data_IF_986936131118
#
_entry.id   IF_986936131118
#
_cell.length_a   1.000
_cell.length_b   1.000
_cell.length_c   1.000
_cell.angle_alpha   90.00
_cell.angle_beta   90.00
_cell.angle_gamma   90.00
#
_symmetry.space_group_name_H-M   'P 1'
#
loop_
_entity.id
_entity.type
_entity.pdbx_description
1 polymer ?
#
# COMPACT_ATOMS: atom_id res chain seq x y z
N UNK A 1 19.96 23.87 -7.70
CA UNK A 1 19.43 23.64 -6.69
C UNK A 1 20.21 24.19 -5.83
N UNK A 2 19.45 23.80 -4.61
CA UNK A 2 19.83 24.41 -3.18
C UNK A 2 20.76 23.58 -2.89
N UNK A 3 21.67 23.99 -2.04
CA UNK A 3 22.55 22.43 -1.83
C UNK A 3 22.29 22.95 0.15
N UNK A 4 22.76 22.08 0.67
CA UNK A 4 22.75 21.68 2.35
C UNK A 4 23.88 21.24 2.71
N UNK A 5 23.89 21.54 3.64
CA UNK A 5 24.92 21.19 4.45
C UNK A 5 24.97 20.64 5.83
N UNK A 6 25.06 19.31 6.17
CA UNK A 6 25.56 18.69 7.43
C UNK A 6 26.58 18.41 8.27
N UNK A 7 26.63 19.02 9.36
CA UNK A 7 28.28 18.46 10.03
C UNK A 7 27.86 17.56 11.22
N UNK A 8 28.92 16.29 11.03
CA UNK A 8 28.29 15.19 12.37
C UNK A 8 29.71 14.69 12.39
N UNK A 9 29.50 13.30 12.95
CA UNK A 9 30.37 12.78 13.21
C UNK A 9 30.86 11.46 12.28
N UNK A 10 31.63 11.04 11.93
CA UNK A 10 31.66 10.61 10.78
C UNK A 10 32.34 9.24 11.14
N UNK A 11 31.47 7.72 10.35
CA UNK A 11 32.13 6.48 10.75
C UNK A 11 32.26 6.21 9.44
N UNK A 12 33.39 5.18 9.17
CA UNK A 12 33.72 4.76 8.40
C UNK A 12 34.26 3.39 8.10
N UNK A 13 34.04 2.23 7.74
CA UNK A 13 35.01 0.90 7.73
C UNK A 13 35.92 1.18 7.25
N UNK A 14 36.85 0.25 6.97
CA UNK A 14 38.53 0.15 6.29
C UNK A 14 37.64 -0.43 4.99
N UNK A 15 37.97 -0.12 3.72
CA UNK A 15 37.50 -1.08 2.28
C UNK A 15 36.50 -1.27 2.12
N UNK A 16 35.60 -0.37 2.45
CA UNK A 16 34.05 0.39 2.06
C UNK A 16 33.82 1.54 1.85
N UNK A 17 32.85 1.53 0.62
CA UNK A 17 32.71 2.80 0.28
C UNK A 17 31.80 3.75 1.36
N UNK A 18 30.42 2.81 1.43
CA UNK A 18 29.63 3.54 1.91
C UNK A 18 29.85 3.61 3.47
N UNK A 19 29.83 5.08 4.11
CA UNK A 19 29.94 5.74 5.18
C UNK A 19 29.30 5.66 5.98
N UNK A 20 28.83 6.89 7.44
CA UNK A 20 27.71 7.09 7.81
C UNK A 20 28.37 8.36 8.80
N UNK A 21 27.34 9.26 8.94
CA UNK A 21 27.55 10.53 9.87
C UNK A 21 26.15 10.65 10.46
N UNK A 22 26.76 10.69 11.75
CA UNK A 22 25.46 11.37 13.25
C UNK A 22 25.77 12.77 13.49
N UNK A 23 24.45 12.92 13.49
CA UNK A 23 24.16 14.54 13.78
C UNK A 23 22.94 14.81 14.42
N UNK A 24 23.22 15.98 14.89
CA UNK A 24 21.33 15.99 15.36
C UNK A 24 20.79 17.14 15.19
N UNK A 25 19.21 17.15 14.87
CA UNK A 25 18.62 18.77 14.63
C UNK A 25 17.73 18.33 15.63
N UNK A 26 17.17 19.75 15.68
CA UNK A 26 15.88 20.15 16.12
C UNK A 26 14.37 19.57 15.49
N UNK A 27 13.66 18.89 16.51
CA UNK A 27 12.54 18.03 15.66
C UNK A 27 11.96 19.27 14.38
N UNK A 28 11.73 20.61 14.52
CA UNK A 28 11.12 21.28 13.77
C UNK A 28 11.54 21.56 12.22
N UNK A 29 13.20 21.17 12.67
CA UNK A 29 14.27 21.38 11.39
C UNK A 29 14.06 20.08 10.73
N UNK A 30 13.40 19.25 10.65
CA UNK A 30 14.05 18.13 9.84
C UNK A 30 13.05 18.34 8.27
N UNK A 31 11.90 18.71 8.41
CA UNK A 31 11.49 19.09 6.83
C UNK A 31 12.39 20.31 5.98
N UNK A 32 13.08 21.03 6.62
CA UNK A 32 14.56 22.22 6.09
C UNK A 32 15.51 20.61 5.23
N UNK A 33 16.15 20.12 6.20
CA UNK A 33 16.97 19.35 5.89
C UNK A 33 16.62 17.88 5.47
N UNK A 34 15.96 17.40 5.54
CA UNK A 34 14.66 16.03 4.51
C UNK A 34 14.07 15.75 4.17
N UNK A 35 13.47 15.23 2.82
CA UNK A 35 12.79 15.18 1.76
C UNK A 35 11.51 14.45 2.70
N UNK A 36 10.58 14.94 4.44
CA UNK A 36 9.84 14.09 4.31
C UNK A 36 8.71 13.96 4.21
N UNK A 37 8.26 14.83 3.52
CA UNK A 37 6.69 14.67 2.69
C UNK A 37 6.81 13.56 1.70
N UNK A 38 8.18 13.38 1.26
CA UNK A 38 8.07 12.59 -0.44
C UNK A 38 8.41 11.52 -0.35
N UNK A 39 7.34 10.66 -1.07
CA UNK A 39 7.56 8.84 -1.09
C UNK A 39 8.57 8.66 -2.29
N UNK A 40 9.82 8.12 -1.93
CA UNK A 40 10.29 7.71 -2.82
C UNK A 40 9.42 6.75 -4.00
N UNK A 41 9.66 6.92 -5.36
CA UNK A 41 8.36 6.40 -6.11
C UNK A 41 8.51 4.75 -6.13
N UNK A 42 9.80 4.01 -5.79
CA UNK A 42 9.80 2.98 -6.09
C UNK A 42 8.97 1.91 -4.45
N UNK A 43 9.24 2.77 -3.58
CA UNK A 43 8.45 2.56 -2.35
C UNK A 43 6.99 3.11 -2.15
N UNK A 44 6.52 3.71 -3.33
CA UNK A 44 4.73 4.13 -3.23
C UNK A 44 4.09 3.05 -2.85
N UNK A 45 3.95 1.48 -3.31
CA UNK A 45 3.09 0.52 -2.93
C UNK A 45 3.34 0.15 -1.26
N UNK A 46 4.61 0.13 -0.95
CA UNK A 46 5.03 0.03 -0.17
C UNK A 46 4.02 1.03 1.61
N UNK A 47 4.47 2.28 0.94
CA UNK A 47 4.02 3.24 2.23
C UNK A 47 2.43 3.05 1.76
N UNK A 48 1.61 2.88 0.82
CA UNK A 48 0.51 2.68 0.61
C UNK A 48 -0.40 1.06 0.94
N UNK A 49 0.79 -0.12 1.46
CA UNK A 49 0.81 -0.52 2.06
C UNK A 49 0.74 -0.38 4.23
N UNK A 50 1.49 0.67 3.93
CA UNK A 50 1.80 0.65 5.57
C UNK A 50 1.08 1.76 5.96
N UNK A 51 -0.49 2.16 5.66
CA UNK A 51 -1.69 2.31 5.87
C UNK A 51 -2.32 1.39 6.07
N UNK A 52 -2.45 0.94 7.38
CA UNK A 52 -3.54 0.54 8.05
C UNK A 52 -3.05 0.81 9.70
N UNK A 53 -4.20 0.22 10.04
CA UNK A 53 -4.66 0.51 11.83
C UNK A 53 -3.52 -0.12 12.83
N UNK A 54 -2.90 -0.76 12.36
CA UNK A 54 -1.97 -1.47 13.20
C UNK A 54 -0.78 -0.12 13.06
N UNK A 55 0.03 0.18 12.16
CA UNK A 55 0.75 1.30 11.91
C UNK A 55 0.14 2.84 12.45
N UNK A 56 -0.99 2.91 12.33
CA UNK A 56 -1.79 4.08 12.99
C UNK A 56 -2.08 4.05 14.71
N UNK A 57 -1.94 2.71 15.00
CA UNK A 57 -1.90 2.60 16.02
C UNK A 57 -0.67 2.62 17.09
N UNK A 58 0.23 2.17 16.49
CA UNK A 58 1.80 2.48 16.48
C UNK A 58 2.22 3.62 17.09
N UNK A 59 1.58 4.46 15.76
CA UNK A 59 2.03 5.85 15.73
C UNK A 59 1.46 6.85 16.83
N UNK A 60 0.06 6.10 17.31
CA UNK A 60 -0.28 6.86 18.22
C UNK A 60 0.08 6.76 19.52
N UNK A 61 0.95 5.38 20.29
CA UNK A 61 1.63 4.64 20.98
C UNK A 61 3.00 5.58 21.19
N UNK A 62 3.52 5.87 20.34
CA UNK A 62 4.45 6.75 19.98
C UNK A 62 4.67 8.03 20.36
N UNK A 63 3.19 8.41 19.82
CA UNK A 63 3.26 10.24 20.25
C UNK A 63 3.03 10.29 21.94
N UNK A 64 2.00 9.19 22.29
CA UNK A 64 1.76 9.39 23.43
C UNK A 64 2.86 8.57 24.64
N UNK A 65 3.88 8.33 24.51
CA UNK A 65 5.68 7.93 25.16
C UNK A 65 5.98 9.69 25.04
N UNK A 66 6.84 9.46 23.95
CA UNK A 66 7.09 10.84 23.49
C UNK A 66 6.49 12.26 24.64
N UNK A 67 5.25 12.02 24.51
CA UNK A 67 4.33 13.27 25.60
C UNK A 67 4.70 12.69 26.85
N UNK A 68 4.67 11.51 27.43
CA UNK A 68 5.06 11.35 28.68
C UNK A 68 6.01 11.18 29.47
N UNK A 69 7.57 11.26 28.08
CA UNK A 69 9.12 11.94 28.37
C UNK A 69 8.91 13.04 28.79
N UNK A 70 8.47 13.80 27.61
CA UNK A 70 8.68 15.72 27.47
C UNK A 70 7.73 16.04 28.92
N UNK A 71 6.88 15.70 29.07
CA UNK A 71 6.03 16.92 30.18
C UNK A 71 6.41 15.53 31.38
N UNK A 72 6.47 14.60 31.85
CA UNK A 72 6.71 14.13 33.34
C UNK A 72 8.35 13.76 33.66
N UNK A 73 9.20 14.18 32.68
CA UNK A 73 10.66 13.73 33.05
C UNK A 73 10.90 12.43 32.85
N UNK A 74 10.18 11.71 32.23
CA UNK A 74 10.50 10.40 31.80
C UNK A 74 11.74 9.49 31.48
N UNK A 75 12.42 8.48 32.19
CA UNK A 75 13.93 8.06 31.25
C UNK A 75 13.26 7.44 29.67
N UNK A 76 13.29 8.42 28.48
CA UNK A 76 13.09 8.29 27.11
C UNK A 76 14.20 7.67 26.44
N UNK A 77 13.96 6.53 25.54
CA UNK A 77 14.88 6.54 23.90
C UNK A 77 15.35 7.69 23.11
N UNK A 78 16.38 8.19 22.77
CA UNK A 78 16.47 9.08 21.72
C UNK A 78 16.02 9.04 21.11
N UNK A 79 15.09 9.59 20.62
CA UNK A 79 14.42 10.28 19.07
C UNK A 79 15.65 10.03 17.95
N UNK A 80 15.71 8.67 17.13
CA UNK A 80 16.66 8.31 16.34
C UNK A 80 15.96 7.92 14.92
N UNK A 81 16.29 8.53 13.67
CA UNK A 81 16.01 8.46 12.29
C UNK A 81 17.11 8.02 11.60
N UNK A 82 17.08 7.28 10.46
CA UNK A 82 18.26 6.50 9.69
C UNK A 82 17.72 6.72 7.91
N UNK A 83 18.80 7.71 7.88
CA UNK A 83 18.49 8.85 6.82
C UNK A 83 19.33 8.01 5.41
N UNK A 84 18.79 7.92 4.35
CA UNK A 84 19.78 7.55 3.21
C UNK A 84 19.73 9.18 2.09
N UNK A 85 20.97 8.93 1.99
CA UNK A 85 21.16 10.19 0.68
C UNK A 85 21.40 9.25 -0.44
N UNK A 86 20.53 9.39 -1.47
CA UNK A 86 20.60 8.77 -2.65
C UNK A 86 21.48 9.68 -3.34
N UNK A 87 22.40 9.23 -4.43
CA UNK A 87 23.42 10.05 -5.29
C UNK A 87 24.78 10.08 -4.78
N UNK A 88 25.40 11.08 -4.90
CA UNK A 88 26.98 11.04 -4.63
C UNK A 88 26.54 12.42 -4.03
N UNK A 89 26.65 12.50 -2.52
CA UNK A 89 27.17 13.76 -1.93
C UNK A 89 28.81 14.08 -1.84
N UNK A 90 28.60 15.42 -1.77
CA UNK A 90 30.39 15.49 -1.44
C UNK A 90 30.41 15.93 0.00
N UNK A 91 31.77 15.73 0.52
CA UNK A 91 32.14 15.19 1.79
C UNK A 91 33.71 15.69 2.24
N UNK A 92 33.38 16.80 2.71
CA UNK A 92 34.41 17.32 3.91
C UNK A 92 35.00 16.67 4.75
N UNK A 93 36.20 16.64 4.94
CA UNK A 93 36.22 15.39 6.47
C UNK A 93 37.53 16.64 7.00
N UNK A 94 37.49 16.74 8.74
CA UNK A 94 38.32 17.11 9.54
C UNK A 94 38.45 16.34 10.69
N UNK A 95 39.67 15.90 10.76
CA UNK A 95 39.61 14.44 11.93
C UNK A 95 38.35 13.72 11.82
N UNK A 96 37.92 13.45 13.06
CA UNK A 96 36.75 12.58 12.79
C UNK A 96 35.33 13.46 12.87
N UNK A 97 35.39 14.93 12.15
CA UNK A 97 34.02 15.28 12.18
C UNK A 97 34.48 15.07 10.14
N UNK A 98 33.11 15.01 9.84
CA UNK A 98 32.44 15.26 8.20
C UNK A 98 31.79 16.52 8.29
N UNK A 99 31.27 16.78 6.97
CA UNK A 99 30.66 17.81 6.48
C UNK A 99 29.90 17.62 4.98
N UNK A 100 28.80 16.91 5.47
CA UNK A 100 28.50 16.43 3.73
C UNK A 100 27.59 17.91 3.21
N UNK A 101 27.81 17.48 1.53
CA UNK A 101 27.05 19.04 1.02
C UNK A 101 25.85 18.06 0.30
N UNK A 102 24.89 18.43 0.03
CA UNK A 102 23.88 17.53 -0.68
C UNK A 102 22.93 18.06 -1.19
N UNK A 103 21.85 17.50 -2.07
CA UNK A 103 20.54 18.12 -2.18
C UNK A 103 19.24 17.52 -1.34
N UNK A 104 18.38 18.67 -0.60
CA UNK A 104 17.56 17.90 0.53
C UNK A 104 16.82 16.76 -0.36
N UNK A 105 15.95 16.80 -1.86
CA UNK A 105 15.42 15.77 -2.70
C UNK A 105 15.89 14.20 -2.67
N UNK A 106 17.43 14.36 -2.47
CA UNK A 106 18.31 13.33 -2.22
C UNK A 106 17.92 11.98 -1.54
N UNK A 107 17.62 12.80 -0.13
CA UNK A 107 17.17 12.36 1.43
C UNK A 107 16.13 11.18 1.13
N UNK A 108 16.36 10.07 2.15
CA UNK A 108 15.37 9.31 2.24
C UNK A 108 15.34 8.44 3.73
N UNK A 109 14.08 8.67 4.36
CA UNK A 109 14.11 8.13 5.94
C UNK A 109 13.87 6.37 5.56
N UNK A 110 14.86 5.71 5.91
CA UNK A 110 14.71 4.33 5.99
C UNK A 110 14.51 3.64 6.91
N UNK A 111 14.96 4.45 8.26
CA UNK A 111 14.76 3.82 9.96
C UNK A 111 13.95 4.34 10.40
N UNK A 112 13.06 4.21 11.30
CA UNK A 112 12.35 4.57 12.30
C UNK A 112 10.93 5.61 11.58
N UNK A 113 10.58 4.65 10.73
CA UNK A 113 9.73 5.64 9.56
C UNK A 113 8.31 5.92 10.63
N UNK A 114 7.98 5.10 11.12
CA UNK A 114 6.56 5.78 12.10
C UNK A 114 7.03 6.45 13.06
N UNK A 115 8.67 6.76 13.75
CA UNK A 115 8.64 8.01 14.67
C UNK A 115 8.57 8.97 13.81
N UNK A 116 9.17 9.01 12.73
CA UNK A 116 8.95 10.06 11.70
C UNK A 116 7.74 10.83 11.69
N UNK A 117 6.73 9.61 11.03
CA UNK A 117 5.66 9.97 11.17
C UNK A 117 4.65 10.74 12.79
N UNK A 118 4.91 10.22 14.05
CA UNK A 118 4.63 10.42 14.97
C UNK A 118 5.15 11.88 15.13
N UNK A 119 6.32 12.30 15.00
CA UNK A 119 6.95 13.51 15.55
C UNK A 119 6.16 14.76 14.30
N UNK A 120 6.31 14.66 12.90
CA UNK A 120 5.70 15.04 12.36
C UNK A 120 4.02 16.02 12.14
N UNK A 121 3.40 14.56 12.78
CA UNK A 121 2.09 14.64 12.83
C UNK A 121 1.55 15.67 14.04
N UNK A 122 2.39 15.03 15.16
CA UNK A 122 2.78 16.36 16.58
C UNK A 122 2.52 17.63 15.68
N UNK A 123 4.08 17.58 15.31
CA UNK A 123 4.08 19.26 14.94
C UNK A 123 3.34 20.00 13.72
N UNK A 124 2.06 19.00 13.50
CA UNK A 124 1.64 19.81 12.15
C UNK A 124 1.79 19.91 10.82
N UNK A 125 3.34 18.84 10.55
CA UNK A 125 3.63 18.52 9.13
C UNK A 125 3.64 17.97 9.13
N UNK A 126 3.17 17.87 7.33
CA UNK A 126 1.97 16.97 6.31
C UNK A 126 3.41 15.71 6.26
N UNK A 127 2.63 14.42 6.72
CA UNK A 127 3.09 13.19 6.75
C UNK A 127 2.71 11.89 5.28
N UNK A 128 3.82 11.08 4.91
CA UNK A 128 3.37 10.39 3.84
C UNK A 128 2.67 9.37 3.71
N UNK A 129 2.03 9.17 5.42
CA UNK A 129 1.62 7.74 5.64
C UNK A 129 0.14 8.55 6.17
N UNK A 130 0.02 9.46 6.92
CA UNK A 130 -1.32 9.77 7.65
C UNK A 130 -1.86 10.84 7.15
N UNK A 131 -3.26 10.92 7.74
CA UNK A 131 -3.53 12.16 8.23
C UNK A 131 -2.61 13.37 8.95
N UNK A 132 -2.09 14.24 8.85
CA UNK A 132 -1.68 15.27 9.41
C UNK A 132 -2.62 16.55 9.93
N UNK A 133 -3.59 15.94 9.62
CA UNK A 133 -4.52 17.67 9.71
C UNK A 133 -4.79 17.57 11.08
N UNK A 134 -4.67 18.54 12.53
CA UNK A 134 -5.04 18.46 13.54
C UNK A 134 -5.97 19.19 13.64
N UNK A 135 -7.19 19.19 14.37
CA UNK A 135 -7.90 20.12 14.42
C UNK A 135 -7.56 21.39 15.48
N UNK A 136 -7.90 22.88 15.46
CA UNK A 136 -8.27 23.64 16.21
C UNK A 136 -8.03 23.30 18.15
N UNK A 137 -8.87 22.56 18.30
CA UNK A 137 -8.90 22.18 19.99
C UNK A 137 -7.62 21.16 20.02
N UNK A 138 -7.37 20.36 19.22
CA UNK A 138 -5.94 19.24 19.48
C UNK A 138 -4.66 20.07 19.30
N UNK A 139 -4.59 21.01 18.78
CA UNK A 139 -3.52 22.52 18.74
C UNK A 139 -3.48 23.03 20.03
N UNK A 140 -4.46 23.45 20.38
CA UNK A 140 -4.54 23.96 22.06
C UNK A 140 -4.29 23.10 22.66
N UNK A 141 -4.96 21.92 22.79
CA UNK A 141 -4.90 21.21 23.81
C UNK A 141 -3.05 20.86 24.04
N UNK A 142 -2.54 20.24 22.91
CA UNK A 142 -1.13 19.90 23.48
C UNK A 142 -0.19 20.90 22.59
N UNK A 143 -0.22 22.21 22.86
CA UNK A 143 0.49 23.45 22.60
C UNK A 143 1.96 23.16 23.41
N UNK A 144 1.96 23.14 24.40
CA UNK A 144 3.33 23.07 25.47
C UNK A 144 3.99 21.70 24.73
N UNK A 145 3.24 20.44 24.72
CA UNK A 145 3.70 19.30 24.02
C UNK A 145 4.92 19.22 22.22
N UNK A 146 3.91 20.08 21.82
CA UNK A 146 4.16 20.69 20.49
C UNK A 146 5.33 21.77 20.66
N UNK A 147 5.86 22.29 21.33
CA UNK A 147 7.07 23.15 21.42
C UNK A 147 8.57 22.97 21.73
N UNK A 148 7.84 21.45 23.30
CA UNK A 148 8.86 20.72 23.66
C UNK A 148 9.71 19.89 22.87
N UNK A 149 8.45 19.69 22.00
CA UNK A 149 8.89 18.58 20.91
C UNK A 149 9.80 19.42 19.86
N UNK A 150 9.02 20.31 19.49
CA UNK A 150 9.85 20.98 17.97
C UNK A 150 11.03 21.46 18.64
N UNK A 151 11.60 21.68 19.78
CA UNK A 151 13.01 21.75 20.30
C UNK A 151 13.77 20.38 20.73
N UNK A 152 13.58 19.78 20.72
CA UNK A 152 13.96 18.38 21.14
C UNK A 152 14.95 17.69 20.27
N UNK A 153 15.99 17.07 20.37
CA UNK A 153 16.89 16.81 19.19
C UNK A 153 16.86 15.37 19.00
N UNK A 154 16.76 15.42 17.66
CA UNK A 154 16.78 14.03 17.22
C UNK A 154 17.98 13.52 16.35
N UNK A 155 18.72 12.37 17.08
CA UNK A 155 19.71 11.68 16.24
C UNK A 155 19.49 11.30 14.70
N UNK A 156 19.81 12.35 14.30
CA UNK A 156 20.13 11.61 12.72
C UNK A 156 21.45 10.42 12.16
N UNK A 157 21.14 9.46 11.43
CA UNK A 157 21.95 8.25 11.19
C UNK A 157 22.32 8.46 9.66
N UNK A 158 22.77 9.49 9.03
CA UNK A 158 22.93 9.79 7.56
C UNK A 158 23.89 8.37 6.73
N UNK A 159 23.45 7.88 6.21
CA UNK A 159 24.03 6.97 5.00
C UNK A 159 24.28 7.42 3.92
N UNK A 160 25.64 7.27 3.13
CA UNK A 160 25.95 7.88 2.24
C UNK A 160 27.46 7.24 1.09
N UNK A 161 27.29 7.75 -0.11
CA UNK A 161 28.56 6.78 -0.50
C UNK A 161 29.11 7.93 -1.35
N UNK A 162 29.95 8.36 -0.99
CA UNK A 162 30.93 9.81 -1.66
C UNK A 162 31.82 9.76 -2.99
N UNK A 163 31.95 7.86 -2.86
CA UNK A 163 33.16 7.67 -4.26
C UNK A 163 32.36 7.14 -5.13
N UNK A 164 31.14 6.13 -5.10
CA UNK A 164 30.52 5.93 -5.83
C UNK A 164 28.37 6.20 -6.07
N UNK A 165 28.31 6.93 -4.75
CA UNK A 165 26.88 7.16 -4.72
C UNK A 165 25.88 5.87 -4.34
N UNK A 166 24.76 6.24 -4.21
CA UNK A 166 23.65 5.35 -3.58
C UNK A 166 22.21 5.08 -4.87
N UNK A 167 22.20 4.26 -5.29
CA UNK A 167 20.98 4.04 -6.27
C UNK A 167 19.81 3.87 -5.51
N UNK A 168 19.12 3.42 -6.36
CA UNK A 168 17.36 3.14 -5.90
C UNK A 168 17.64 1.82 -5.46
N UNK A 169 18.13 1.00 -5.99
CA UNK A 169 17.73 -0.50 -5.48
C UNK A 169 18.41 -0.44 -4.08
N UNK A 170 19.69 -0.33 -3.77
CA UNK A 170 20.15 -0.24 -2.72
C UNK A 170 19.64 0.64 -1.41
N UNK A 171 18.42 1.83 -1.61
CA UNK A 171 17.96 2.96 -0.99
C UNK A 171 16.47 1.89 -0.23
N UNK A 172 16.12 1.09 -1.26
CA UNK A 172 15.19 0.39 -1.18
C UNK A 172 15.65 -0.93 -0.28
N UNK A 173 16.22 -1.51 -0.47
CA UNK A 173 17.08 -2.58 -0.18
C UNK A 173 17.28 -2.35 1.82
N UNK A 174 17.49 -0.96 1.90
CA UNK A 174 18.08 -0.73 2.78
C UNK A 174 16.97 -0.12 3.40
N UNK A 175 15.92 0.35 3.25
CA UNK A 175 14.22 0.16 3.16
C UNK A 175 14.11 -1.16 4.04
N UNK A 176 14.30 -1.57 3.59
CA UNK A 176 13.45 -3.30 3.81
C UNK A 176 14.13 -3.83 4.90
N UNK A 177 15.68 -3.75 4.79
CA UNK A 177 16.48 -4.22 6.08
C UNK A 177 15.75 -3.67 7.19
N UNK A 178 15.91 -2.43 7.68
CA UNK A 178 15.68 -1.46 8.60
C UNK A 178 14.33 -1.70 9.18
N UNK A 179 13.14 -2.17 8.11
CA UNK A 179 12.18 -2.06 8.26
C UNK A 179 11.76 -3.41 9.00
N UNK A 180 12.50 -4.34 8.94
CA UNK A 180 12.90 -5.99 9.28
C UNK A 180 13.07 -6.10 11.02
N UNK A 181 14.11 -5.27 11.41
CA UNK A 181 14.56 -5.50 12.20
C UNK A 181 13.75 -4.44 13.54
N UNK A 182 12.91 -5.03 14.50
CA UNK A 182 12.52 -4.37 15.32
C UNK A 182 11.48 -2.90 14.69
N UNK A 183 10.53 -3.43 15.90
CA UNK A 183 9.34 -2.02 15.80
C UNK A 183 8.83 -1.78 14.45
N UNK A 184 9.72 -1.83 13.35
CA UNK A 184 9.46 -1.45 11.76
C UNK A 184 7.70 -1.07 11.45
N UNK A 185 7.61 -0.66 10.44
CA UNK A 185 6.59 -0.88 9.44
C UNK A 185 5.93 -2.17 9.12
N UNK A 186 4.12 -2.52 9.89
CA UNK A 186 3.38 -3.85 9.19
C UNK A 186 2.97 -3.60 7.94
N UNK A 187 4.24 -4.74 7.05
CA UNK A 187 3.77 -4.65 5.87
C UNK A 187 2.90 -5.94 5.49
N UNK A 188 2.08 -5.68 6.21
CA UNK A 188 1.01 -6.99 5.83
C UNK A 188 0.94 -7.97 5.03
N UNK A 189 1.47 -7.47 3.62
CA UNK A 189 1.30 -7.87 2.34
C UNK A 189 2.33 -8.07 1.50
N UNK A 190 3.79 -7.42 2.11
CA UNK A 190 4.83 -7.41 1.09
C UNK A 190 6.10 -7.92 2.21
N UNK A 191 6.60 -8.78 2.36
CA UNK A 191 8.29 -9.41 2.73
C UNK A 191 9.47 -9.20 2.54
N UNK A 192 9.25 -8.62 1.20
CA UNK A 192 10.51 -8.37 0.10
C UNK A 192 10.56 -7.17 -0.53
N UNK A 193 11.40 -6.61 -1.35
CA UNK A 193 11.82 -5.42 -1.92
C UNK A 193 11.58 -6.05 -3.48
N UNK A 194 11.43 -6.92 -3.74
CA UNK A 194 11.44 -7.43 -5.09
C UNK A 194 9.73 -7.51 -5.84
N UNK A 195 9.52 -6.68 -7.25
CA UNK A 195 8.43 -6.72 -7.44
C UNK A 195 8.34 -8.01 -8.65
N UNK A 196 9.49 -9.43 -7.91
CA UNK A 196 9.48 -10.43 -8.64
C UNK A 196 8.71 -11.33 -7.77
N UNK A 197 6.91 -11.50 -7.55
CA UNK A 197 6.73 -12.74 -7.22
C UNK A 197 6.34 -13.98 -7.89
N UNK A 198 5.65 -14.85 -7.23
CA UNK A 198 5.56 -15.66 -8.06
C UNK A 198 4.15 -15.70 -9.08
N UNK A 199 3.25 -14.99 -8.75
CA UNK A 199 1.61 -14.78 -9.15
C UNK A 199 2.22 -13.51 -10.46
N UNK A 200 3.07 -12.97 -10.27
CA UNK A 200 3.89 -12.00 -11.60
C UNK A 200 3.75 -12.47 -12.75
N UNK A 201 4.15 -13.35 -13.40
CA UNK A 201 3.85 -13.79 -14.89
C UNK A 201 3.11 -14.01 -14.91
N UNK A 202 1.86 -14.23 -14.60
CA UNK A 202 0.02 -15.04 -14.57
C UNK A 202 -0.93 -13.40 -14.65
N UNK A 203 -0.01 -12.83 -13.61
CA UNK A 203 -0.96 -11.57 -13.87
C UNK A 203 -0.31 -10.72 -15.37
N UNK A 204 0.61 -11.02 -15.50
CA UNK A 204 1.48 -10.19 -17.04
C UNK A 204 0.49 -10.57 -18.03
N UNK A 205 -0.06 -11.76 -17.79
CA UNK A 205 0.00 -12.78 -19.19
C UNK A 205 -1.83 -12.25 -19.49
N UNK A 206 -2.34 -12.53 -18.19
CA UNK A 206 -3.75 -11.86 -17.81
C UNK A 206 -4.27 -10.69 -18.34
N UNK A 207 -3.29 -10.05 -18.34
CA UNK A 207 -3.07 -8.24 -18.59
C UNK A 207 -3.34 -7.89 -20.18
N UNK A 208 -2.30 -9.06 -20.49
CA UNK A 208 -2.73 -9.32 -21.95
C UNK A 208 -3.46 -9.29 -22.42
N UNK A 209 -3.61 -10.73 -22.46
CA UNK A 209 -4.57 -11.65 -22.85
C UNK A 209 -5.92 -11.64 -23.01
N UNK A 210 -6.29 -10.15 -22.05
CA UNK A 210 -7.87 -9.95 -21.72
C UNK A 210 -7.51 -8.68 -22.25
N UNK A 211 -6.43 -7.89 -22.88
CA UNK A 211 -6.27 -6.36 -23.37
C UNK A 211 -6.81 -5.57 -22.56
N UNK A 212 -6.04 -5.32 -21.05
CA UNK A 212 -6.26 -4.78 -19.98
C UNK A 212 -6.12 -2.98 -20.14
N UNK A 213 -5.31 -2.93 -21.27
CA UNK A 213 -4.43 -1.67 -22.01
C UNK A 213 -5.59 -0.39 -22.48
N UNK A 214 -6.91 -1.45 -23.30
CA UNK A 214 -7.95 -1.15 -23.51
C UNK A 214 -9.03 0.02 -22.42
N UNK A 215 -8.81 -0.66 -21.18
CA UNK A 215 -9.72 -0.36 -20.14
C UNK A 215 -8.86 0.58 -19.36
N UNK A 216 -7.57 0.98 -19.64
CA UNK A 216 -6.84 1.76 -18.93
C UNK A 216 -5.49 1.10 -18.26
N UNK A 217 -5.65 -0.01 -18.35
CA UNK A 217 -4.48 -0.91 -17.85
C UNK A 217 -4.47 -1.27 -16.26
N UNK A 218 -3.20 -2.21 -15.82
CA UNK A 218 -3.04 -2.15 -14.42
C UNK A 218 -1.94 -1.68 -13.93
N UNK A 219 -2.26 -0.91 -12.90
CA UNK A 219 -1.51 -0.39 -12.22
C UNK A 219 -0.30 -1.11 -10.73
N UNK A 220 1.20 -0.69 -11.29
CA UNK A 220 1.97 -1.40 -10.32
C UNK A 220 2.42 -0.28 -8.69
N UNK A 221 1.67 0.27 -8.71
CA UNK A 221 2.11 1.70 -8.15
C UNK A 221 1.01 1.90 -6.73
N UNK A 222 -0.14 1.05 -6.68
CA UNK A 222 -0.86 1.08 -5.44
C UNK A 222 -1.97 0.37 -5.02
N UNK A 223 -2.47 0.23 -4.17
CA UNK A 223 -3.22 -1.50 -4.32
C UNK A 223 -4.81 -0.88 -4.21
N UNK A 224 -4.83 0.34 -4.35
CA UNK A 224 -6.33 0.73 -5.02
C UNK A 224 -6.25 1.22 -5.87
N UNK A 225 -7.41 1.69 -6.78
CA UNK A 225 -7.39 1.90 -8.62
C UNK A 225 -7.94 3.62 -7.47
N UNK A 226 -7.25 4.84 -7.71
CA UNK A 226 -7.77 6.16 -7.10
C UNK A 226 -8.67 6.45 -8.50
N UNK A 227 -9.76 7.06 -8.04
CA UNK A 227 -10.42 7.85 -8.95
C UNK A 227 -9.76 8.65 -10.16
N UNK A 228 -9.33 9.24 -9.43
CA UNK A 228 -8.22 10.13 -10.26
C UNK A 228 -7.27 9.49 -11.07
N UNK A 229 -7.23 8.20 -11.04
CA UNK A 229 -5.86 8.08 -11.86
C UNK A 229 -6.42 7.18 -13.48
N UNK A 230 -5.67 7.10 -14.36
CA UNK A 230 -6.97 6.18 -15.22
C UNK A 230 -7.05 4.58 -15.34
N UNK A 231 -6.16 3.99 -14.25
CA UNK A 231 -6.54 2.21 -14.48
C UNK A 231 -7.46 1.93 -14.46
N UNK A 232 -7.72 0.50 -14.72
CA UNK A 232 -8.77 -0.16 -14.66
C UNK A 232 -8.63 -1.37 -13.19
N UNK A 233 -7.89 -1.72 -12.72
CA UNK A 233 -6.97 -2.14 -11.89
C UNK A 233 -5.57 -2.03 -10.89
N UNK A 234 -5.41 -2.78 -10.38
CA UNK A 234 -4.56 -3.01 -9.77
C UNK A 234 -3.25 -4.24 -9.67
N UNK A 235 -2.03 -4.34 -9.72
CA UNK A 235 -1.84 -5.50 -9.34
C UNK A 235 -1.68 -6.16 -8.31
N UNK A 236 -1.89 -5.97 -7.27
CA UNK A 236 -2.37 -6.18 -5.88
C UNK A 236 -3.86 -6.56 -5.78
N UNK A 237 -4.80 -6.19 -6.53
CA UNK A 237 -6.35 -6.50 -6.83
C UNK A 237 -6.23 -7.83 -7.68
N UNK A 238 -5.70 -7.63 -8.80
CA UNK A 238 -5.09 -9.32 -9.59
C UNK A 238 -5.07 -10.55 -8.84
N UNK A 239 -3.56 -10.13 -8.13
CA UNK A 239 -3.66 -11.27 -6.92
C UNK A 239 -4.45 -11.41 -6.34
N UNK A 240 -5.32 -10.95 -5.81
CA UNK A 240 -6.30 -11.36 -4.55
C UNK A 240 -7.17 -11.60 -5.61
N UNK A 241 -7.64 -11.16 -6.60
CA UNK A 241 -8.93 -12.00 -7.22
C UNK A 241 -8.38 -13.71 -8.05
N UNK A 242 -6.91 -13.20 -8.18
CA UNK A 242 -6.41 -15.23 -7.96
C UNK A 242 -6.33 -16.33 -7.88
N UNK A 243 -6.02 -15.55 -6.49
CA UNK A 243 -6.07 -16.38 -4.94
C UNK A 243 -7.60 -16.64 -4.59
N UNK A 244 -8.28 -15.65 -4.52
CA UNK A 244 -9.76 -16.11 -4.48
C UNK A 244 -10.21 -16.83 -5.28
N UNK A 245 -10.20 -16.83 -6.86
CA UNK A 245 -10.52 -17.69 -7.84
C UNK A 245 -10.31 -19.11 -7.61
N UNK A 246 -8.64 -18.81 -6.67
CA UNK A 246 -8.71 -20.80 -7.14
C UNK A 246 -8.31 -21.16 -5.29
N UNK A 247 -8.19 -20.45 -4.34
CA UNK A 247 -7.56 -21.06 -3.00
C UNK A 247 -9.14 -20.68 -2.08
N UNK A 248 -10.18 -19.75 -2.29
CA UNK A 248 -11.26 -19.08 -1.54
C UNK A 248 -10.87 -18.14 -1.07
N UNK A 249 -12.18 -17.82 -0.08
CA UNK A 249 -12.25 -16.52 0.69
C UNK A 249 -10.92 -16.36 1.55
N UNK A 250 -10.74 -17.61 2.89
CA UNK A 250 -9.64 -17.47 3.65
C UNK A 250 -8.39 -17.30 3.02
N UNK A 251 -7.90 -18.08 2.00
CA UNK A 251 -6.53 -17.81 0.83
C UNK A 251 -6.02 -16.52 0.61
N UNK A 252 -7.67 -15.83 0.53
CA UNK A 252 -7.43 -14.65 -0.21
C UNK A 252 -6.99 -13.52 0.87
N UNK A 253 -7.88 -13.70 2.09
CA UNK A 253 -7.91 -13.29 2.75
C UNK A 253 -6.34 -12.41 3.49
N UNK A 254 -5.82 -14.04 3.81
CA UNK A 254 -4.75 -13.49 4.38
C UNK A 254 -2.82 -13.83 3.57
N UNK A 255 -3.25 -14.32 2.14
CA UNK A 255 -2.36 -14.37 1.33
C UNK A 255 -1.24 -13.40 1.29
N UNK A 256 0.22 -12.89 1.10
CA UNK A 256 0.87 -12.14 0.64
C UNK A 256 1.47 -12.48 -0.38
N UNK A 257 1.12 -10.92 -1.06
CA UNK A 257 1.85 -10.91 -2.36
C UNK A 257 3.47 -11.86 -2.76
N UNK A 258 3.94 -11.53 -1.81
CA UNK A 258 5.52 -11.73 -2.15
C UNK A 258 5.46 -13.28 -2.16
N UNK A 259 4.85 -13.98 -1.80
CA UNK A 259 4.62 -15.35 -1.40
C UNK A 259 3.51 -16.53 -2.61
N UNK A 260 3.69 -17.78 -3.20
CA UNK A 260 3.18 -18.54 -3.41
C UNK A 260 2.42 -18.77 -2.14
N UNK A 261 0.79 -19.09 -2.91
CA UNK A 261 -0.03 -20.24 -1.96
C UNK A 261 -0.16 -21.40 -1.76
N UNK A 262 0.06 -22.07 -1.23
CA UNK A 262 -0.32 -23.80 -1.11
C UNK A 262 -1.82 -24.00 -0.88
N UNK A 263 -2.68 -24.61 -1.28
CA UNK A 263 -3.43 -25.12 -1.15
C UNK A 263 -3.75 -26.72 -0.27
N UNK A 264 -4.81 -26.65 0.79
CA UNK A 264 -5.24 -27.47 1.60
C UNK A 264 -4.48 -29.42 0.95
N UNK A 265 -5.03 -29.30 -0.04
CA UNK A 265 -4.30 -30.44 -1.55
C UNK A 265 -2.54 -30.57 -1.58
N UNK A 266 -1.81 -29.65 -1.16
CA UNK A 266 -0.26 -29.18 -1.43
C UNK A 266 0.18 -28.74 -2.79
N UNK A 267 -0.79 -28.56 -3.59
CA UNK A 267 -0.73 -28.16 -4.36
C UNK A 267 -0.47 -25.79 -4.35
N UNK A 268 0.43 -25.69 -5.64
CA UNK A 268 0.34 -24.17 -5.02
C UNK A 268 -0.22 -24.00 -5.94
N UNK A 269 -0.45 -22.48 -6.08
CA UNK A 269 -2.04 -21.69 -6.48
C UNK A 269 -0.87 -21.43 -8.59
N UNK A 270 0.34 -21.57 -8.41
CA UNK A 270 1.11 -20.85 -9.32
C UNK A 270 0.51 -22.80 -10.32
N UNK A 271 0.44 -23.57 -9.57
CA UNK A 271 0.51 -24.98 -10.58
C UNK A 271 -0.80 -25.32 -10.75
N UNK A 272 -1.71 -25.40 -9.82
CA UNK A 272 -3.05 -25.17 -10.67
C UNK A 272 -3.15 -24.21 -11.88
N UNK A 273 -2.98 -22.96 -11.41
CA UNK A 273 -3.19 -22.10 -12.88
C UNK A 273 -3.00 -22.77 -14.28
N UNK A 274 -2.37 -22.92 -14.02
CA UNK A 274 -0.63 -23.67 -15.11
C UNK A 274 -1.18 -25.00 -15.69
N UNK A 275 -1.84 -25.32 -15.05
CA UNK A 275 -2.91 -26.90 -15.07
C UNK A 275 -4.01 -26.48 -15.87
N UNK A 276 -4.29 -25.40 -16.51
CA UNK A 276 -5.50 -25.32 -17.20
C UNK A 276 -6.42 -24.23 -16.26
N UNK A 277 -6.61 -24.17 -14.81
CA UNK A 277 -7.07 -23.46 -14.40
C UNK A 277 -7.53 -21.69 -14.40
N UNK A 278 -6.86 -21.22 -15.34
CA UNK A 278 -6.58 -20.04 -15.67
C UNK A 278 -7.53 -19.41 -17.24
N UNK A 279 -8.24 -20.52 -17.73
CA UNK A 279 -8.90 -20.40 -18.80
C UNK A 279 -10.43 -20.15 -18.27
N UNK A 280 -10.63 -20.97 -16.84
CA UNK A 280 -12.07 -20.42 -15.69
C UNK A 280 -11.86 -18.80 -15.88
N UNK A 281 -10.56 -18.32 -15.57
CA UNK A 281 -10.81 -16.93 -14.41
C UNK A 281 -10.80 -15.77 -16.06
N UNK A 282 -9.90 -16.20 -17.20
CA UNK A 282 -10.16 -15.62 -18.45
C UNK A 282 -11.17 -15.43 -19.08
N UNK A 283 -12.17 -16.45 -18.85
CA UNK A 283 -13.47 -16.77 -19.73
C UNK A 283 -14.34 -15.39 -18.98
N UNK A 284 -14.41 -16.09 -17.28
CA UNK A 284 -15.17 -14.84 -16.72
C UNK A 284 -15.02 -13.64 -16.91
N UNK A 285 -13.81 -13.25 -16.69
CA UNK A 285 -12.96 -11.86 -16.36
C UNK A 285 -13.25 -11.14 -17.97
N UNK A 286 -13.72 -11.91 -19.02
CA UNK A 286 -13.35 -11.27 -20.47
C UNK A 286 -15.15 -10.92 -20.66
N UNK A 287 -15.65 -12.04 -20.54
CA UNK A 287 -16.94 -11.67 -20.34
C UNK A 287 -17.52 -10.40 -19.68
N UNK A 288 -17.48 -10.04 -17.66
CA UNK A 288 -17.58 -9.42 -17.47
C UNK A 288 -16.94 -7.93 -17.63
N UNK A 289 -15.68 -8.18 -18.61
CA UNK A 289 -15.56 -6.70 -19.01
C UNK A 289 -16.21 -6.21 -20.27
N UNK A 290 -17.35 -7.14 -21.00
CA UNK A 290 -17.53 -7.23 -22.30
C UNK A 290 -18.51 -5.89 -22.17
N UNK A 291 -19.26 -6.03 -21.39
CA UNK A 291 -20.35 -4.79 -21.53
C UNK A 291 -19.38 -3.40 -21.79
N UNK A 292 -18.41 -3.14 -21.28
CA UNK A 292 -17.88 -1.84 -20.93
C UNK A 292 -17.35 -1.50 -22.23
N UNK A 293 -17.20 -2.40 -23.62
CA UNK A 293 -17.16 -2.04 -24.83
C UNK A 293 -18.05 -1.33 -25.64
N UNK A 294 -19.24 -1.81 -25.01
CA UNK A 294 -20.65 -1.27 -26.18
C UNK A 294 -21.20 0.26 -25.87
N UNK A 295 -20.72 0.69 -25.09
CA UNK A 295 -20.98 2.26 -25.25
C UNK A 295 -20.42 3.52 -25.55
N UNK A 296 -19.24 3.14 -25.98
CA UNK A 296 -18.39 4.45 -26.25
C UNK A 296 -17.60 5.25 -24.89
N UNK A 297 -18.35 5.00 -24.23
CA UNK A 297 -17.70 5.94 -22.79
C UNK A 297 -17.26 4.49 -21.92
N UNK A 298 -16.04 4.02 -21.59
CA UNK A 298 -15.42 3.40 -20.92
C UNK A 298 -15.95 4.04 -19.07
N UNK A 299 -17.08 3.66 -18.96
CA UNK A 299 -18.10 4.28 -17.45
C UNK A 299 -17.38 3.61 -16.62
N UNK A 300 -15.78 3.95 -16.49
CA UNK A 300 -15.32 3.64 -14.82
C UNK A 300 -15.42 4.20 -14.04
N UNK A 301 -17.08 3.97 -13.32
CA UNK A 301 -17.76 4.72 -12.13
C UNK A 301 -18.08 3.41 -11.04
N UNK A 302 -18.11 4.55 -10.07
CA UNK A 302 -19.01 3.53 -9.10
C UNK A 302 -18.05 2.76 -7.87
N UNK A 303 -18.44 1.39 -8.13
CA UNK A 303 -17.91 0.54 -7.32
C UNK A 303 -17.49 -0.41 -7.88
N UNK A 304 -17.09 -0.89 -9.48
CA UNK A 304 -16.22 -1.31 -10.61
C UNK A 304 -15.13 -1.38 -10.56
N UNK A 305 -14.48 -0.39 -9.54
CA UNK A 305 -13.22 0.66 -9.36
C UNK A 305 -12.55 -0.23 -7.67
N UNK A 306 -13.65 -0.87 -6.91
CA UNK A 306 -13.56 -1.03 -5.68
C UNK A 306 -12.66 -2.94 -5.67
N UNK A 307 -11.79 -2.71 -5.06
CA UNK A 307 -11.06 -3.70 -4.85
C UNK A 307 -11.72 -5.07 -3.93
N UNK A 308 -13.30 -4.68 -3.53
CA UNK A 308 -13.81 -5.73 -2.66
C UNK A 308 -14.86 -6.00 -3.78
N UNK A 309 -15.15 -5.65 -4.96
CA UNK A 309 -15.78 -6.04 -5.66
C UNK A 309 -15.14 -7.10 -6.56
N UNK A 310 -13.95 -6.89 -6.98
CA UNK A 310 -13.23 -7.66 -7.85
C UNK A 310 -12.82 -9.11 -6.86
N UNK A 311 -12.64 -8.58 -5.89
CA UNK A 311 -12.37 -9.57 -4.74
C UNK A 311 -13.84 -10.73 -4.10
N UNK A 312 -15.10 -10.30 -4.36
CA UNK A 312 -16.13 -10.66 -4.11
C UNK A 312 -16.46 -11.72 -5.75
N UNK A 313 -16.16 -11.27 -6.98
CA UNK A 313 -16.23 -11.65 -8.16
C UNK A 313 -15.47 -12.77 -8.16
N UNK A 314 -13.64 -12.89 -7.78
CA UNK A 314 -13.38 -13.94 -7.69
C UNK A 314 -13.47 -15.14 -7.07
N UNK A 315 -14.51 -15.06 -5.99
CA UNK A 315 -15.22 -15.67 -5.03
C UNK A 315 -16.27 -16.48 -5.61
N UNK A 316 -17.27 -15.62 -6.75
CA UNK A 316 -18.22 -16.57 -7.56
C UNK A 316 -17.57 -17.08 -8.64
N UNK A 317 -16.41 -16.90 -9.04
CA UNK A 317 -15.22 -17.85 -9.83
C UNK A 317 -15.06 -19.26 -9.10
N UNK A 318 -14.66 -18.90 -7.84
CA UNK A 318 -14.49 -20.04 -7.27
C UNK A 318 -15.25 -20.88 -6.47
N UNK A 319 -16.42 -20.64 -6.40
CA UNK A 319 -17.89 -21.11 -5.96
C UNK A 319 -18.54 -21.83 -7.31
N UNK A 320 -18.82 -21.51 -8.56
CA UNK A 320 -19.21 -21.95 -9.39
C UNK A 320 -17.98 -22.99 -9.82
N UNK A 321 -16.60 -22.41 -10.19
CA UNK A 321 -15.88 -23.60 -10.48
C UNK A 321 -15.59 -25.30 -9.83
N UNK A 322 -15.81 -24.74 -8.15
CA UNK A 322 -16.00 -26.09 -7.22
C UNK A 322 -17.37 -26.73 -7.65
N UNK A 323 -18.38 -25.85 -7.91
CA UNK A 323 -19.96 -26.33 -8.29
C UNK A 323 -19.72 -27.23 -9.70
N UNK A 324 -18.51 -27.41 -10.32
CA UNK A 324 -18.14 -28.36 -11.38
C UNK A 324 -19.00 -27.55 -12.71
N UNK A 325 -19.03 -25.89 -12.91
CA UNK A 325 -19.43 -25.26 -13.49
C UNK A 325 -17.87 -25.16 -14.97
N UNK A 326 -19.15 -25.12 -16.00
CA UNK A 326 -18.78 -25.10 -17.62
C UNK A 326 -17.29 -23.40 -18.14
N UNK A 327 -16.29 -23.37 -18.67
CA UNK A 327 -16.47 -22.47 -19.30
C UNK A 327 -17.10 -21.24 -19.68
N UNK A 328 -18.32 -21.90 -20.63
CA UNK A 328 -19.81 -21.27 -21.15
C UNK A 328 -20.28 -21.20 -19.91
N UNK A 329 -20.48 -21.69 -18.83
CA UNK A 329 -21.38 -21.27 -17.51
C UNK A 329 -20.58 -20.19 -16.91
N UNK A 330 -19.14 -20.13 -16.96
CA UNK A 330 -18.19 -18.75 -16.13
C UNK A 330 -18.38 -17.99 -16.90
N UNK A 331 -18.81 -18.20 -18.31
CA UNK A 331 -18.85 -16.91 -19.72
C UNK A 331 -19.98 -15.76 -19.09
N UNK A 332 -20.74 -16.77 -19.05
CA UNK A 332 -22.53 -16.52 -18.68
C UNK A 332 -22.48 -15.81 -17.65
N UNK A 333 -21.58 -16.10 -16.45
CA UNK A 333 -22.06 -15.73 -15.24
C UNK A 333 -21.48 -14.39 -15.31
N UNK A 334 -19.83 -13.96 -15.98
CA UNK A 334 -19.02 -12.75 -16.09
C UNK A 334 -20.08 -11.75 -16.95
N UNK A 335 -20.88 -12.40 -18.02
CA UNK A 335 -21.88 -11.58 -18.64
C UNK A 335 -22.95 -10.71 -17.69
N UNK A 336 -23.34 -11.42 -16.99
CA UNK A 336 -24.51 -10.99 -16.53
C UNK A 336 -24.16 -10.42 -15.31
N UNK A 337 -23.12 -10.52 -14.50
CA UNK A 337 -22.69 -9.52 -13.33
C UNK A 337 -21.90 -8.11 -14.09
N UNK A 338 -21.16 -8.63 -15.70
CA UNK A 338 -20.96 -7.30 -16.24
C UNK A 338 -21.92 -6.69 -16.71
N UNK A 339 -22.89 -6.78 -16.45
CA UNK A 339 -24.09 -5.72 -17.23
C UNK A 339 -24.61 -5.17 -15.90
N UNK A 340 -24.73 -5.63 -14.85
CA UNK A 340 -24.83 -4.60 -13.80
C UNK A 340 -24.79 -3.04 -13.53
N UNK A 341 -25.25 -2.53 -12.93
CA UNK A 341 -25.30 -0.66 -13.16
C UNK A 341 -23.98 -0.52 -11.75
N UNK A 342 -22.37 -0.49 -12.04
CA UNK A 342 -22.06 -0.38 -10.44
C UNK A 342 -21.78 1.08 -10.05
N UNK A 343 -22.77 2.00 -10.46
CA UNK A 343 -23.36 3.36 -9.56
C UNK A 343 -23.74 3.40 -8.50
N UNK A 344 -23.16 4.19 -7.58
CA UNK A 344 -23.31 4.21 -5.94
C UNK A 344 -25.20 4.76 -5.94
N UNK A 345 -25.35 4.76 -7.20
CA UNK A 345 -27.34 5.06 -7.16
C UNK A 345 -27.86 3.72 -7.73
N UNK A 346 -27.48 2.89 -8.24
CA UNK A 346 -28.01 1.70 -8.72
C UNK A 346 -29.28 1.03 -8.38
N UNK A 347 -30.13 1.14 -8.29
CA UNK A 347 -31.05 0.53 -7.95
C UNK A 347 -31.13 -0.92 -7.34
N UNK A 348 -30.40 -1.80 -7.75
CA UNK A 348 -30.18 -2.95 -7.24
C UNK A 348 -29.44 -3.57 -6.15
N UNK A 349 -28.40 -2.97 -5.63
CA UNK A 349 -28.10 -2.74 -4.76
C UNK A 349 -28.71 -2.95 -3.21
N UNK A 350 -30.13 -2.69 -3.53
CA UNK A 350 -30.80 -2.64 -1.93
C UNK A 350 -31.47 -4.10 -1.88
N UNK A 351 -31.30 -4.78 -3.06
CA UNK A 351 -31.18 -6.01 -2.67
C UNK A 351 -30.19 -7.09 -2.20
N UNK A 352 -28.77 -6.29 -1.87
CA UNK A 352 -27.63 -6.83 -0.96
C UNK A 352 -27.52 -6.46 0.17
N UNK A 353 -27.47 -7.22 0.81
CA UNK A 353 -27.78 -7.32 2.89
C UNK A 353 -26.53 -6.56 3.33
N UNK A 354 -25.56 -6.44 2.42
CA UNK A 354 -23.76 -5.52 2.94
C UNK A 354 -23.79 -3.80 2.57
N UNK A 355 -24.76 -3.88 1.84
CA UNK A 355 -25.20 -2.23 1.00
C UNK A 355 -26.01 -1.62 1.99
N UNK A 356 -26.02 -0.35 2.05
CA UNK A 356 -26.78 0.73 2.55
C UNK A 356 -26.81 2.05 2.02
N UNK A 357 -27.73 2.53 2.25
CA UNK A 357 -27.78 4.37 1.57
C UNK A 357 -26.58 5.09 2.75
N UNK A 358 -26.28 6.00 2.27
CA UNK A 358 -25.33 7.12 3.03
C UNK A 358 -26.33 7.90 4.31
N UNK A 359 -25.94 8.54 4.73
CA UNK A 359 -26.47 9.56 6.05
C UNK A 359 -27.55 10.64 5.08
N UNK A 360 -27.44 10.95 3.99
CA UNK A 360 -28.44 11.60 3.08
C UNK A 360 -29.30 10.69 2.03
N UNK A 361 -29.20 9.32 2.41
CA UNK A 361 -30.43 8.69 1.51
C UNK A 361 -30.27 8.88 -0.06
N UNK A 362 -28.70 9.20 -0.27
CA UNK A 362 -28.30 9.14 -2.02
C UNK A 362 -27.47 8.21 -2.10
N UNK A 363 -26.81 8.15 -1.78
CA UNK A 363 -25.47 7.26 -2.67
C UNK A 363 -25.32 5.75 -1.57
N UNK A 364 -25.10 4.48 -2.14
CA UNK A 364 -24.77 3.26 -1.93
C UNK A 364 -23.40 3.24 -0.68
N UNK A 365 -23.16 2.71 0.04
CA UNK A 365 -22.00 3.06 0.78
C UNK A 365 -22.07 1.39 1.33
N UNK A 366 -20.79 0.40 1.78
CA UNK A 366 -20.68 -0.31 2.37
C UNK A 366 -21.59 0.19 4.06
N UNK A 367 -22.07 -1.06 4.46
CA UNK A 367 -23.24 -0.90 5.91
C UNK A 367 -22.58 -1.68 6.62
N UNK A 368 -21.59 -2.70 6.21
CA UNK A 368 -21.47 -3.31 7.25
C UNK A 368 -19.82 -3.13 7.71
N UNK A 369 -19.22 -3.06 9.48
CA UNK A 369 -18.22 -2.64 10.19
C UNK A 369 -16.49 -3.58 9.50
N UNK A 370 -16.91 -4.93 8.96
CA UNK A 370 -15.98 -5.31 8.57
C UNK A 370 -15.79 -5.32 6.74
N UNK A 371 -14.06 -5.35 6.62
CA UNK A 371 -14.25 -5.49 4.83
C UNK A 371 -14.21 -7.25 4.53
N UNK A 372 -14.48 -8.12 5.42
CA UNK A 372 -14.65 -9.12 5.07
C UNK A 372 -16.04 -9.83 5.17
N UNK A 373 -17.14 -9.33 5.70
CA UNK A 373 -18.44 -9.34 5.89
C UNK A 373 -18.50 -8.93 4.81
N UNK A 374 -18.41 -7.63 4.31
CA UNK A 374 -18.58 -6.83 2.60
C UNK A 374 -18.40 -7.78 1.44
N UNK A 375 -16.94 -8.12 1.53
CA UNK A 375 -16.56 -8.99 0.80
C UNK A 375 -17.70 -10.33 0.45
N UNK A 376 -17.45 -11.12 1.17
CA UNK A 376 -18.32 -12.28 1.37
C UNK A 376 -20.10 -12.02 0.84
N UNK A 377 -20.38 -10.77 1.72
CA UNK A 377 -21.80 -10.41 1.18
C UNK A 377 -22.42 -10.34 -0.07
N UNK A 378 -20.78 -9.55 -0.83
CA UNK A 378 -21.67 -9.20 -1.95
C UNK A 378 -21.28 -10.13 -2.81
N UNK A 379 -20.55 -11.03 -2.75
CA UNK A 379 -20.40 -12.64 -3.34
C UNK A 379 -21.21 -13.40 -3.20
N UNK A 380 -22.03 -13.02 -2.07
CA UNK A 380 -22.89 -14.35 -1.78
C UNK A 380 -24.30 -13.09 -2.88
N UNK A 381 -24.62 -12.01 -2.82
CA UNK A 381 -25.27 -11.35 -4.07
C UNK A 381 -25.56 -11.55 -5.15
N UNK A 382 -23.88 -11.86 -5.45
CA UNK A 382 -23.30 -12.25 -7.12
C UNK A 382 -23.66 -13.48 -6.96
N UNK A 383 -23.50 -14.09 -6.41
CA UNK A 383 -23.97 -15.65 -6.80
C UNK A 383 -25.39 -16.05 -6.81
N UNK A 384 -26.57 -15.19 -6.30
CA UNK A 384 -27.62 -15.19 -5.77
C UNK A 384 -28.43 -14.78 -7.28
N UNK A 385 -27.64 -13.77 -7.88
CA UNK A 385 -27.60 -12.90 -9.47
C UNK A 385 -27.84 -14.04 -10.55
N UNK A 386 -26.72 -14.88 -10.44
CA UNK A 386 -26.34 -15.54 -11.51
C UNK A 386 -26.78 -16.77 -11.46
N UNK A 387 -26.95 -17.44 -10.44
CA UNK A 387 -27.93 -18.53 -9.90
C UNK A 387 -29.38 -18.75 -10.25
N UNK A 388 -29.68 -17.34 -10.22
CA UNK A 388 -31.08 -17.03 -10.46
C UNK A 388 -31.48 -16.89 -11.63
N UNK A 389 -30.58 -16.62 -12.44
CA UNK A 389 -30.72 -16.39 -14.03
C UNK A 389 -30.44 -17.58 -14.99
N UNK A 390 -29.91 -18.80 -14.78
CA UNK A 390 -29.82 -19.55 -14.98
C UNK A 390 -31.15 -20.95 -15.69
N UNK A 391 -32.25 -20.05 -14.97
CA UNK A 391 -33.65 -21.14 -15.25
C UNK A 391 -34.43 -20.29 -16.13
N UNK A 392 -33.82 -19.08 -17.06
CA UNK A 392 -34.52 -18.88 -18.83
C UNK A 392 -33.72 -19.06 -19.69
#
# INVERSE_FOLDING_TARGET
>A
MTKFHLNGRLASRAGKTVKSLVTYLPAIELENYLSVTRVYPDLEVFYDAAKNKTNQKKVSEIQEDIQKELLNGGVGAPLSLTVVLENKPTLSVKGELGCLEYERTSTFVVGNVLLLIAILKTLGIKTPLFSSRLSSSEIKKNSIYRQMLAKDEVMLTIIFDDENGINGEQVRDMFFKYNRQHSGLHLTQFTKPDNTFPLKPVIDRLAKDLNFAKYGGVSTKSKHVKVSESYLTTEYIMFKFIIGSVAGAQAQETSIMSKDVTLASGQRVSEVLDSGYIKYIEAFIRAWLMPLNQDNKVTRTGFRLSAQIWQALSLVVYQLVIGGASIEELKRSGLILGELDYSKKATHWHNCDVMGLDSNGRLFKNSVNSTREFRNGLAKYFMDLVSNNVDC
#
